data_IF_046602735468
#
_entry.id   IF_046602735468
#
_cell.length_a   1.000
_cell.length_b   1.000
_cell.length_c   1.000
_cell.angle_alpha   90.00
_cell.angle_beta   90.00
_cell.angle_gamma   90.00
#
_symmetry.space_group_name_H-M   'P 1'
#
loop_
_entity.id
_entity.type
_entity.pdbx_description
1 polymer ?
#
# COMPACT_ATOMS: atom_id res chain seq x y z
N UNK A 1 10.49 -25.75 14.17
CA UNK A 1 10.53 -24.30 14.30
C UNK A 1 11.78 -23.63 14.94
N UNK A 2 11.87 -23.44 15.96
CA UNK A 2 13.51 -22.81 16.21
C UNK A 2 14.99 -23.22 15.48
N UNK A 3 15.05 -24.34 15.02
CA UNK A 3 16.14 -25.27 14.80
C UNK A 3 15.84 -24.34 13.33
N UNK A 4 14.95 -24.40 12.29
CA UNK A 4 14.93 -23.86 11.20
C UNK A 4 15.13 -22.28 11.18
N UNK A 5 14.14 -21.78 12.16
CA UNK A 5 14.92 -20.21 11.91
C UNK A 5 16.10 -20.30 12.23
N UNK A 6 17.02 -21.11 13.22
CA UNK A 6 18.25 -20.55 13.50
C UNK A 6 19.19 -21.11 12.39
N UNK A 7 18.77 -21.91 11.42
CA UNK A 7 19.88 -22.27 10.46
C UNK A 7 19.14 -21.56 9.15
N UNK A 8 18.14 -20.94 8.97
CA UNK A 8 18.08 -20.20 8.39
C UNK A 8 18.70 -18.63 8.26
N UNK A 9 18.81 -18.33 9.70
CA UNK A 9 19.35 -17.02 9.96
C UNK A 9 20.92 -16.93 9.79
N UNK A 10 21.46 -18.03 9.77
CA UNK A 10 23.08 -18.22 9.53
C UNK A 10 23.04 -17.95 8.05
N UNK A 11 22.07 -17.72 7.03
CA UNK A 11 22.49 -17.87 5.68
C UNK A 11 22.30 -16.15 5.28
N UNK A 12 21.44 -15.89 6.24
CA UNK A 12 20.84 -14.23 5.98
C UNK A 12 21.81 -12.90 6.36
N UNK A 13 22.36 -12.69 5.33
CA UNK A 13 22.98 -11.21 5.60
C UNK A 13 22.41 -10.06 5.64
N UNK A 14 22.71 -9.49 6.42
CA UNK A 14 21.97 -7.88 7.14
C UNK A 14 22.58 -6.84 6.05
N UNK A 15 21.93 -6.97 4.77
CA UNK A 15 21.69 -6.09 3.26
C UNK A 15 20.21 -6.08 3.04
N UNK A 16 20.24 -4.95 2.32
CA UNK A 16 19.05 -4.71 1.17
C UNK A 16 18.40 -5.92 0.78
N UNK A 17 19.08 -6.89 0.07
CA UNK A 17 18.56 -7.51 -0.86
C UNK A 17 18.14 -8.91 -0.20
N UNK A 18 18.81 -9.21 1.23
CA UNK A 18 18.17 -10.23 1.77
C UNK A 18 16.99 -9.89 2.96
N UNK A 19 16.24 -8.70 2.95
CA UNK A 19 14.92 -8.25 3.64
C UNK A 19 13.52 -8.99 3.38
N UNK A 20 13.25 -9.25 1.93
CA UNK A 20 12.53 -10.61 1.66
C UNK A 20 12.61 -11.47 2.07
N UNK A 21 13.80 -12.18 1.72
CA UNK A 21 14.12 -13.43 2.55
C UNK A 21 13.96 -13.60 3.86
N UNK A 22 14.12 -12.69 4.74
CA UNK A 22 14.16 -12.20 6.04
C UNK A 22 12.84 -12.31 6.69
N UNK A 23 11.92 -11.24 5.47
CA UNK A 23 10.68 -11.67 5.63
C UNK A 23 9.76 -13.05 5.48
N UNK A 24 10.02 -13.43 4.19
CA UNK A 24 9.59 -14.51 4.11
C UNK A 24 9.77 -15.78 5.31
N UNK A 25 11.31 -15.78 6.05
CA UNK A 25 11.57 -17.02 6.54
C UNK A 25 11.17 -16.68 8.08
N UNK A 26 10.91 -15.00 8.72
CA UNK A 26 9.77 -14.74 9.91
C UNK A 26 8.28 -15.53 9.41
N UNK A 27 7.92 -14.67 8.65
CA UNK A 27 6.17 -15.45 8.31
C UNK A 27 6.26 -17.11 8.22
N UNK A 28 7.28 -17.76 7.72
CA UNK A 28 7.13 -19.01 7.89
C UNK A 28 7.43 -19.95 9.02
N UNK A 29 8.22 -18.81 10.09
CA UNK A 29 8.38 -19.89 11.60
C UNK A 29 7.51 -18.62 13.00
N UNK A 30 7.54 -17.78 12.80
CA UNK A 30 6.56 -16.55 13.84
C UNK A 30 5.35 -16.53 13.35
N UNK A 31 4.63 -16.73 12.28
CA UNK A 31 3.43 -16.41 11.94
C UNK A 31 2.10 -17.15 12.70
N UNK A 32 2.40 -18.31 13.72
CA UNK A 32 1.65 -18.79 15.11
C UNK A 32 2.65 -18.82 16.15
N UNK A 33 3.70 -17.75 16.75
CA UNK A 33 3.89 -17.55 17.90
C UNK A 33 3.40 -16.14 18.60
N UNK A 34 2.89 -15.85 19.20
CA UNK A 34 2.14 -14.72 19.81
C UNK A 34 3.27 -13.69 20.18
N UNK A 35 3.15 -12.41 19.72
CA UNK A 35 4.16 -11.95 19.74
C UNK A 35 4.23 -11.28 21.73
N UNK A 36 3.06 -11.36 22.38
CA UNK A 36 3.26 -11.00 23.58
C UNK A 36 2.27 -12.24 24.40
N UNK A 37 3.11 -12.51 25.82
CA UNK A 37 2.32 -13.69 26.40
C UNK A 37 2.31 -13.53 27.70
N UNK A 38 1.21 -12.01 28.07
CA UNK A 38 1.08 -11.57 28.95
C UNK A 38 -0.50 -12.15 29.30
N UNK A 39 -0.52 -13.06 30.26
CA UNK A 39 -1.93 -13.14 30.61
C UNK A 39 -3.53 -12.91 30.83
N UNK A 40 -3.14 -11.32 31.02
CA UNK A 40 -4.02 -10.53 31.12
C UNK A 40 -4.53 -9.68 29.56
N UNK A 41 -3.82 -10.45 28.67
CA UNK A 41 -4.26 -9.64 27.21
C UNK A 41 -4.72 -10.92 26.42
N UNK A 42 -5.11 -10.49 25.40
CA UNK A 42 -5.23 -11.58 24.07
C UNK A 42 -4.37 -11.82 23.44
N UNK A 43 -3.67 -13.21 23.71
CA UNK A 43 -2.07 -12.99 22.48
C UNK A 43 -3.14 -13.32 21.31
N UNK A 44 -3.40 -12.24 20.42
CA UNK A 44 -4.00 -12.62 19.05
C UNK A 44 -3.20 -12.56 18.02
N UNK A 45 -1.86 -11.49 18.06
CA UNK A 45 -1.13 -10.57 17.87
C UNK A 45 0.18 -11.94 17.44
N UNK A 46 0.32 -12.33 15.97
CA UNK A 46 1.87 -12.79 16.06
C UNK A 46 2.54 -12.15 16.26
N UNK A 47 4.07 -12.71 16.19
CA UNK A 47 5.19 -12.30 16.56
C UNK A 47 5.72 -11.67 14.84
N UNK A 48 5.92 -12.23 13.83
CA UNK A 48 6.16 -12.36 12.63
C UNK A 48 5.13 -10.68 12.32
N UNK A 49 3.85 -10.69 12.57
CA UNK A 49 2.95 -9.09 12.44
C UNK A 49 3.36 -7.70 12.96
N UNK A 50 3.61 -8.44 14.44
CA UNK A 50 4.06 -7.75 15.05
C UNK A 50 5.48 -6.78 14.80
N UNK A 51 6.45 -7.80 14.84
CA UNK A 51 7.55 -7.32 13.88
C UNK A 51 7.59 -6.52 12.98
N UNK A 52 6.92 -6.77 11.75
CA UNK A 52 6.91 -6.62 10.49
C UNK A 52 5.96 -5.12 10.32
N UNK A 53 5.21 -4.89 11.25
CA UNK A 53 4.54 -3.77 11.56
C UNK A 53 5.36 -2.82 12.28
N UNK A 54 6.26 -3.26 13.68
CA UNK A 54 7.26 -2.06 13.93
C UNK A 54 8.50 -1.87 13.06
N UNK A 55 8.37 -2.47 12.09
CA UNK A 55 10.00 -2.01 11.33
C UNK A 55 9.28 -1.12 10.08
N UNK A 56 7.95 -1.05 10.06
CA UNK A 56 7.10 -0.94 8.82
C UNK A 56 7.05 1.11 9.67
N UNK A 57 6.32 0.68 10.85
CA UNK A 57 6.48 2.25 11.63
C UNK A 57 7.82 2.86 11.78
N UNK A 58 8.57 2.04 12.15
CA UNK A 58 10.48 2.49 12.10
C UNK A 58 10.77 2.97 11.08
N UNK A 59 10.37 2.63 10.08
CA UNK A 59 11.04 2.95 8.84
C UNK A 59 10.21 4.68 8.12
N UNK A 60 9.11 4.59 8.67
CA UNK A 60 8.35 5.71 8.69
C UNK A 60 8.90 6.79 9.29
N UNK A 61 9.02 6.82 11.09
CA UNK A 61 9.08 7.65 11.57
C UNK A 61 10.50 7.69 11.52
N UNK A 62 11.54 7.17 10.86
CA UNK A 62 13.12 7.67 10.70
C UNK A 62 12.85 8.63 9.20
N UNK A 63 12.34 8.04 8.20
CA UNK A 63 12.17 9.09 7.07
C UNK A 63 11.28 10.51 7.66
N UNK A 64 10.32 10.27 8.10
CA UNK A 64 9.53 11.26 8.67
C UNK A 64 10.54 12.34 9.44
N UNK A 65 11.33 11.83 10.03
CA UNK A 65 12.46 12.89 11.21
C UNK A 65 13.27 13.33 10.27
N UNK A 66 14.26 12.32 9.49
CA UNK A 66 15.11 12.74 8.71
C UNK A 66 14.84 13.72 7.79
N UNK A 67 13.50 13.85 6.69
CA UNK A 67 12.83 15.24 6.49
C UNK A 67 12.59 16.14 6.68
N UNK A 68 12.42 16.26 7.96
CA UNK A 68 12.27 17.46 8.78
C UNK A 68 13.90 17.94 9.68
N UNK A 69 14.94 17.31 8.94
CA UNK A 69 16.11 17.81 9.57
C UNK A 69 16.46 17.28 11.07
N UNK A 70 15.42 16.86 12.00
CA UNK A 70 15.22 16.59 12.97
C UNK A 70 16.46 15.21 13.90
N UNK A 71 17.25 15.56 14.52
CA UNK A 71 18.34 14.07 14.44
C UNK A 71 18.23 13.49 16.69
N UNK A 72 17.26 14.54 17.06
CA UNK A 72 17.37 14.22 18.36
C UNK A 72 15.99 13.32 18.51
N UNK A 73 16.19 11.75 18.45
CA UNK A 73 15.21 10.94 18.58
C UNK A 73 14.90 10.81 20.27
N UNK A 74 15.84 10.95 20.85
CA UNK A 74 15.63 10.52 22.49
C UNK A 74 14.23 11.49 22.84
N UNK A 75 14.94 12.81 22.58
CA UNK A 75 13.77 13.96 22.90
C UNK A 75 12.79 13.37 22.51
N UNK A 76 12.57 13.68 21.12
CA UNK A 76 11.33 13.78 20.40
C UNK A 76 10.47 12.87 20.99
N UNK A 77 10.66 11.33 20.68
CA UNK A 77 10.33 9.97 20.50
C UNK A 77 10.18 9.51 22.14
N UNK A 78 10.55 9.96 23.12
CA UNK A 78 10.59 9.38 24.56
C UNK A 78 9.99 10.19 25.24
N UNK A 79 11.13 11.43 25.46
CA UNK A 79 10.98 12.35 26.52
C UNK A 79 9.77 13.00 26.03
N UNK A 80 9.11 13.88 24.70
CA UNK A 80 8.07 14.46 24.16
C UNK A 80 7.11 13.49 23.34
N UNK A 81 7.40 12.35 24.01
CA UNK A 81 6.95 11.31 23.09
C UNK A 81 5.17 11.13 22.42
N UNK A 82 4.30 11.48 23.97
CA UNK A 82 2.95 12.02 23.68
C UNK A 82 3.03 13.13 22.53
N UNK A 83 3.59 14.00 22.55
CA UNK A 83 3.40 15.34 21.29
C UNK A 83 3.75 14.75 19.90
N UNK A 84 4.72 13.75 19.88
CA UNK A 84 4.73 13.13 18.46
C UNK A 84 3.47 12.45 18.22
N UNK A 85 2.53 11.59 18.98
CA UNK A 85 1.71 10.68 18.65
C UNK A 85 0.63 11.93 18.35
N UNK A 86 0.44 12.59 18.22
CA UNK A 86 -0.23 14.08 17.52
C UNK A 86 0.10 14.19 16.52
N UNK A 87 1.36 14.16 16.23
CA UNK A 87 2.20 14.53 14.59
C UNK A 87 1.62 13.74 13.61
N UNK A 88 1.42 14.14 12.08
CA UNK A 88 0.69 13.11 11.39
C UNK A 88 1.96 12.85 10.69
N UNK A 89 2.76 11.91 11.12
CA UNK A 89 4.10 11.64 10.80
C UNK A 89 4.34 10.39 9.81
N UNK A 90 2.45 9.78 9.44
CA UNK A 90 2.19 8.40 8.63
C UNK A 90 0.99 8.97 7.23
N UNK A 91 1.56 8.10 6.47
CA UNK A 91 0.53 8.63 5.30
C UNK A 91 0.05 7.33 4.99
N UNK A 92 -1.32 7.20 5.13
CA UNK A 92 -1.76 5.23 4.73
C UNK A 92 -2.30 5.91 2.86
N UNK A 93 -1.53 4.92 2.43
CA UNK A 93 -1.85 4.47 0.86
C UNK A 93 -2.35 3.92 0.59
N UNK A 94 -3.36 3.94 -0.26
CA UNK A 94 -4.03 2.24 -0.92
C UNK A 94 -4.08 2.90 -2.59
N UNK A 95 -4.17 1.80 -3.79
CA UNK A 95 -4.26 1.92 -4.60
C UNK A 95 -5.67 0.63 -4.85
N UNK A 96 -6.13 1.07 -6.07
CA UNK A 96 -7.17 -0.14 -6.55
C UNK A 96 -6.99 -0.24 -8.51
N UNK A 97 -7.06 -0.87 -8.77
CA UNK A 97 -7.32 -1.24 -10.25
C UNK A 97 -8.51 -1.30 -11.05
N UNK A 98 -9.22 -0.40 -11.22
CA UNK A 98 -10.51 -0.47 -11.94
C UNK A 98 -10.27 -1.02 -13.52
N UNK A 99 -10.99 -1.62 -12.94
CA UNK A 99 -11.72 -2.81 -14.46
C UNK A 99 -10.98 -4.29 -14.47
N UNK A 100 -10.71 -4.71 -13.63
CA UNK A 100 -10.38 -5.91 -13.00
C UNK A 100 -11.30 -7.24 -13.92
N UNK A 101 -13.01 -6.87 -13.58
CA UNK A 101 -13.84 -7.73 -14.28
C UNK A 101 -14.01 -7.79 -16.01
N UNK A 102 -14.16 -6.74 -15.95
CA UNK A 102 -14.02 -6.50 -18.39
C UNK A 102 -12.81 -6.71 -18.46
N UNK A 103 -11.61 -6.76 -17.63
CA UNK A 103 -10.57 -7.31 -18.24
C UNK A 103 -10.23 -8.76 -18.24
N UNK A 104 -10.80 -9.52 -17.30
CA UNK A 104 -10.72 -10.68 -16.82
C UNK A 104 -11.66 -11.22 -18.60
N UNK A 105 -12.76 -11.24 -17.93
CA UNK A 105 -13.82 -11.30 -18.67
C UNK A 105 -14.02 -11.63 -20.29
N UNK A 106 -13.93 -10.13 -20.64
CA UNK A 106 -13.09 -10.04 -22.16
C UNK A 106 -12.56 -11.20 -22.91
N UNK A 107 -12.93 -12.68 -23.10
CA UNK A 107 -12.59 -14.01 -23.76
C UNK A 107 -13.49 -14.19 -24.76
N UNK A 108 -12.46 -14.81 -25.82
CA UNK A 108 -13.34 -15.83 -27.07
C UNK A 108 -13.68 -17.07 -26.45
N UNK A 109 -14.15 -17.94 -27.05
CA UNK A 109 -14.95 -19.33 -26.38
C UNK A 109 -13.28 -20.16 -26.68
N UNK A 110 -12.49 -20.20 -27.90
CA UNK A 110 -11.48 -21.43 -27.63
C UNK A 110 -10.65 -20.94 -26.68
N UNK A 111 -10.03 -21.71 -26.01
CA UNK A 111 -8.86 -21.27 -25.05
C UNK A 111 -9.58 -20.50 -23.70
N UNK A 112 -10.51 -20.35 -23.51
CA UNK A 112 -11.12 -19.71 -22.79
C UNK A 112 -10.80 -20.02 -20.91
N UNK A 113 -10.64 -20.55 -20.63
CA UNK A 113 -9.88 -21.39 -19.22
C UNK A 113 -8.65 -20.66 -19.11
N UNK A 114 -7.84 -21.30 -19.92
CA UNK A 114 -6.07 -20.79 -20.03
C UNK A 114 -6.26 -19.27 -19.98
N UNK A 115 -6.63 -18.20 -21.03
CA UNK A 115 -6.81 -17.14 -21.13
C UNK A 115 -7.35 -16.47 -19.90
N UNK A 116 -8.20 -16.85 -19.09
CA UNK A 116 -8.64 -16.48 -17.62
C UNK A 116 -8.06 -16.85 -16.91
N UNK A 117 -7.17 -17.56 -16.51
CA UNK A 117 -6.07 -17.95 -15.52
C UNK A 117 -4.67 -16.94 -15.74
N UNK A 118 -4.21 -16.70 -17.28
CA UNK A 118 -3.20 -15.62 -17.65
C UNK A 118 -3.44 -14.36 -17.28
N UNK A 119 -4.83 -14.01 -17.51
CA UNK A 119 -5.13 -12.24 -17.06
C UNK A 119 -5.22 -11.98 -15.61
N UNK A 120 -5.80 -13.54 -14.72
CA UNK A 120 -5.71 -13.12 -13.58
C UNK A 120 -4.61 -13.03 -12.71
N UNK A 121 -3.45 -14.26 -13.34
CA UNK A 121 -2.14 -13.88 -13.14
C UNK A 121 -1.50 -12.87 -13.58
N UNK A 122 -1.79 -12.53 -14.44
CA UNK A 122 -1.06 -11.41 -15.25
C UNK A 122 -1.50 -10.21 -14.17
N UNK A 123 -2.57 -9.94 -13.83
CA UNK A 123 -2.93 -8.75 -12.58
C UNK A 123 -2.71 -8.39 -11.64
N UNK A 124 -2.58 -9.94 -11.06
CA UNK A 124 -2.06 -10.27 -9.38
C UNK A 124 0.10 -9.81 -10.08
N UNK A 125 0.47 -9.66 -10.85
CA UNK A 125 2.17 -9.72 -10.77
C UNK A 125 2.70 -8.40 -11.14
N UNK A 126 1.11 -8.02 -11.71
CA UNK A 126 1.38 -6.03 -11.73
C UNK A 126 0.87 -5.89 -10.49
N UNK A 127 0.12 -6.01 -9.72
CA UNK A 127 -0.50 -5.60 -8.38
C UNK A 127 1.09 -5.38 -7.76
N UNK A 128 1.86 -6.54 -7.50
CA UNK A 128 3.02 -7.24 -6.72
C UNK A 128 4.02 -6.12 -7.23
N UNK A 129 4.49 -6.02 -8.87
CA UNK A 129 5.22 -5.32 -9.57
C UNK A 129 5.50 -3.71 -8.65
N UNK A 130 3.37 -3.48 -9.39
CA UNK A 130 3.37 -2.16 -8.48
C UNK A 130 3.76 -1.40 -7.27
N UNK A 131 3.46 -2.16 -6.26
CA UNK A 131 3.57 -2.36 -4.91
C UNK A 131 5.05 -2.14 -4.49
N UNK A 132 5.43 -3.06 -5.29
CA UNK A 132 7.71 -3.34 -5.23
C UNK A 132 7.90 -2.01 -5.36
N UNK A 133 7.55 -1.39 -7.08
CA UNK A 133 8.22 -0.30 -7.70
C UNK A 133 7.85 1.02 -6.65
N UNK A 134 6.54 1.29 -5.97
CA UNK A 134 6.38 2.31 -5.39
C UNK A 134 7.25 2.19 -3.97
N UNK A 135 7.79 1.10 -3.25
CA UNK A 135 8.32 1.09 -1.94
C UNK A 135 9.71 1.15 -2.01
N UNK A 136 10.43 0.76 -3.82
CA UNK A 136 11.79 1.15 -3.82
C UNK A 136 11.73 2.67 -4.08
N UNK A 137 10.90 3.41 -5.05
CA UNK A 137 11.10 4.87 -5.12
C UNK A 137 10.69 5.59 -3.96
N UNK A 138 10.55 4.71 -2.85
CA UNK A 138 10.28 5.61 -1.58
C UNK A 138 11.37 5.33 -0.20
N UNK A 139 12.57 4.00 -0.76
CA UNK A 139 13.33 3.56 -0.12
C UNK A 139 13.19 3.12 1.23
N UNK A 140 11.83 1.89 0.96
CA UNK A 140 10.82 1.22 1.97
C UNK A 140 11.34 -0.46 1.26
N UNK A 141 10.83 -0.97 2.43
CA UNK A 141 10.72 -2.56 2.10
C UNK A 141 9.25 -3.14 2.18
N UNK A 142 9.07 -4.18 1.97
CA UNK A 142 8.15 -4.97 2.18
C UNK A 142 7.32 -5.10 3.46
N UNK A 143 7.72 -4.65 4.50
CA UNK A 143 7.83 -4.82 5.94
C UNK A 143 6.40 -3.12 5.70
N UNK A 144 6.37 -2.46 5.00
CA UNK A 144 5.85 -1.01 5.04
C UNK A 144 3.68 -1.74 4.13
N UNK A 145 4.08 -2.80 3.84
CA UNK A 145 2.55 -3.63 3.15
C UNK A 145 2.10 -4.37 4.13
N UNK A 146 0.93 -3.49 4.41
CA UNK A 146 -0.45 -3.84 5.41
C UNK A 146 -0.82 -5.43 4.64
N UNK A 147 -1.74 -5.26 3.67
CA UNK A 147 -1.98 -5.84 2.65
C UNK A 147 -2.05 -5.93 1.61
N UNK A 148 -2.34 -6.65 0.65
CA UNK A 148 -2.28 -7.13 -0.66
C UNK A 148 -3.32 -7.95 -1.40
N UNK A 149 -4.41 -7.69 -2.07
CA UNK A 149 -5.12 -8.60 -2.52
C UNK A 149 -6.13 -8.00 -3.49
N UNK A 150 -6.90 -8.94 -4.07
CA UNK A 150 -8.06 -8.74 -5.31
C UNK A 150 -7.48 -7.69 -6.02
N UNK A 151 -6.37 -6.72 -6.13
CA UNK A 151 -6.18 -5.18 -7.26
C UNK A 151 -6.27 -4.60 -6.09
N UNK A 152 -6.51 -4.28 -4.78
CA UNK A 152 -6.25 -3.12 -3.60
C UNK A 152 -5.08 -3.99 -3.04
N UNK A 153 -4.29 -2.92 -2.45
CA UNK A 153 -2.95 -2.74 -1.21
C UNK A 153 -3.56 -1.48 -0.27
N UNK A 154 -2.93 -1.93 1.23
CA UNK A 154 -2.43 -0.83 1.85
C UNK A 154 -1.40 -0.88 2.38
N UNK A 155 -0.75 0.41 2.40
CA UNK A 155 0.44 0.62 2.46
C UNK A 155 0.97 1.52 3.21
N UNK A 156 1.97 1.46 4.63
CA UNK A 156 2.12 2.45 5.65
C UNK A 156 3.19 3.45 4.93
N UNK A 157 3.29 4.89 4.47
CA UNK A 157 4.26 5.28 4.13
C UNK A 157 4.61 6.64 5.10
N UNK A 158 5.92 6.95 4.78
CA UNK A 158 5.99 8.19 5.60
C UNK A 158 5.50 9.74 5.41
N UNK A 159 4.95 10.23 6.42
CA UNK A 159 4.46 11.54 5.46
C UNK A 159 5.55 12.87 4.79
N UNK A 160 5.49 12.58 4.08
CA UNK A 160 7.06 13.76 3.50
C UNK A 160 6.55 14.42 2.65
N UNK A 161 7.13 15.49 1.83
CA UNK A 161 6.88 15.59 0.87
C UNK A 161 7.53 15.25 -0.28
N UNK A 162 8.62 14.65 -0.31
CA UNK A 162 8.92 13.57 -1.31
C UNK A 162 8.37 12.30 -1.53
N UNK A 163 7.84 11.85 -0.78
CA UNK A 163 6.95 10.60 -0.86
C UNK A 163 5.72 11.09 -1.41
N UNK A 164 5.01 12.22 -1.13
CA UNK A 164 3.61 12.64 -2.03
C UNK A 164 4.02 12.48 -3.33
N UNK A 165 5.22 13.24 -3.57
CA UNK A 165 5.71 13.94 -4.92
C UNK A 165 6.30 12.24 -5.65
N UNK A 166 6.32 11.36 -4.88
CA UNK A 166 6.77 10.15 -5.49
C UNK A 166 5.61 9.10 -5.77
N UNK A 167 4.66 9.16 -5.15
CA UNK A 167 3.33 8.80 -5.40
C UNK A 167 2.30 9.51 -6.96
N UNK A 168 2.70 10.96 -6.93
CA UNK A 168 2.10 11.70 -8.13
C UNK A 168 3.01 11.40 -9.52
N UNK A 169 4.26 11.01 -8.97
CA UNK A 169 5.21 10.60 -10.74
C UNK A 169 4.95 8.96 -10.95
N UNK A 170 4.54 8.46 -9.69
CA UNK A 170 4.32 6.58 -9.67
C UNK A 170 3.26 6.67 -10.67
N UNK A 171 1.65 7.63 -10.03
CA UNK A 171 0.44 7.04 -10.77
C UNK A 171 0.56 7.32 -12.19
N UNK A 172 0.99 9.09 -12.34
CA UNK A 172 1.33 9.53 -13.61
C UNK A 172 2.00 8.46 -14.62
N UNK A 173 3.12 8.12 -14.56
CA UNK A 173 3.85 6.96 -15.12
C UNK A 173 3.19 5.61 -15.56
N UNK A 174 2.02 4.82 -14.25
CA UNK A 174 1.90 3.95 -14.34
C UNK A 174 0.07 3.96 -15.24
N UNK A 175 -0.38 5.13 -14.83
CA UNK A 175 -1.75 5.15 -15.54
C UNK A 175 -0.92 5.68 -17.16
N UNK A 176 -0.02 6.46 -17.76
CA UNK A 176 0.26 6.60 -19.31
C UNK A 176 0.70 5.47 -19.57
N UNK A 177 1.34 4.60 -18.83
CA UNK A 177 1.53 3.17 -18.94
C UNK A 177 0.81 2.16 -19.38
N UNK A 178 -0.49 2.15 -18.53
CA UNK A 178 -2.22 1.40 -19.02
C UNK A 178 -2.91 2.05 -20.13
N UNK A 179 -2.76 3.16 -20.39
CA UNK A 179 -3.55 4.00 -21.57
C UNK A 179 -2.43 3.44 -22.76
N UNK A 180 -1.11 3.56 -22.57
CA UNK A 180 -0.43 2.85 -24.41
C UNK A 180 -0.65 1.24 -24.09
N UNK A 181 -1.02 0.80 -23.06
CA UNK A 181 -1.02 -1.26 -23.00
C UNK A 181 -2.45 -1.31 -23.35
N UNK A 182 -3.44 -0.82 -22.28
CA UNK A 182 -5.03 -1.50 -22.67
C UNK A 182 -6.35 -0.31 -22.68
N UNK A 183 -5.55 0.51 -23.43
CA UNK A 183 -6.41 2.08 -23.75
C UNK A 183 -7.82 2.47 -22.32
N UNK A 184 -8.44 2.35 -22.11
CA UNK A 184 -9.29 2.57 -21.11
C UNK A 184 -9.95 2.10 -20.56
N UNK A 185 -9.32 0.56 -20.49
CA UNK A 185 -9.89 -0.78 -19.84
C UNK A 185 -9.28 -0.70 -18.65
N UNK A 186 -8.36 -1.02 -17.93
CA UNK A 186 -7.44 -0.57 -16.83
C UNK A 186 -6.75 1.40 -16.51
N UNK A 187 -7.25 1.22 -15.07
CA UNK A 187 -6.83 2.22 -14.84
C UNK A 187 -6.57 2.35 -13.01
N UNK A 188 -5.63 2.75 -12.80
CA UNK A 188 -5.04 2.32 -10.99
C UNK A 188 -5.67 3.82 -10.72
N UNK A 189 -6.30 3.56 -9.81
CA UNK A 189 -7.15 4.76 -8.64
C UNK A 189 -6.28 4.69 -7.41
N UNK A 190 -5.84 5.84 -6.64
CA UNK A 190 -5.40 6.14 -5.37
C UNK A 190 -5.83 6.93 -4.62
N UNK A 191 -5.36 6.12 -3.08
CA UNK A 191 -6.26 7.43 -2.15
C UNK A 191 -4.88 7.55 -1.06
N UNK A 192 -5.10 8.32 -0.34
CA UNK A 192 -3.36 8.69 0.33
C UNK A 192 -4.07 9.68 1.38
N UNK A 193 -4.15 9.18 2.99
CA UNK A 193 -4.52 9.95 4.14
C UNK A 193 -3.37 10.23 4.77
N UNK A 194 -3.55 11.46 5.37
CA UNK A 194 -2.14 11.76 6.29
C UNK A 194 -2.99 11.39 8.22
N UNK A 195 -2.00 10.29 8.57
CA UNK A 195 -2.26 9.91 9.95
C UNK A 195 -1.32 10.26 11.26
N UNK A 196 -1.70 10.20 12.53
CA UNK A 196 -0.92 10.47 13.52
C UNK A 196 -0.49 8.67 14.80
N UNK A 197 0.04 8.68 15.01
CA UNK A 197 -0.04 7.58 15.68
C UNK A 197 -1.26 7.47 16.89
N UNK A 198 -1.88 8.46 17.34
CA UNK A 198 -3.21 8.66 17.93
C UNK A 198 -4.15 7.69 17.39
N UNK A 199 -4.14 7.82 15.96
CA UNK A 199 -5.14 7.78 14.76
C UNK A 199 -4.87 5.61 14.85
N UNK A 200 -3.68 5.97 14.89
CA UNK A 200 -3.54 4.26 14.60
C UNK A 200 -3.83 3.76 15.79
N UNK A 201 -3.14 4.22 16.96
CA UNK A 201 -4.35 3.84 18.22
C UNK A 201 -5.54 3.63 18.41
N UNK A 202 -6.26 3.82 17.54
CA UNK A 202 -7.72 4.67 18.07
C UNK A 202 -8.01 5.52 18.93
N UNK A 203 -6.82 6.08 19.64
CA UNK A 203 -7.44 7.01 20.72
C UNK A 203 -8.09 8.26 20.05
N UNK A 204 -8.65 8.64 20.44
CA UNK A 204 -9.16 10.47 20.68
C UNK A 204 -8.12 11.60 21.05
N UNK A 205 -7.88 12.51 19.97
CA UNK A 205 -6.59 13.81 20.73
C UNK A 205 -7.91 14.48 22.13
N UNK A 206 -9.07 14.15 22.02
CA UNK A 206 -9.65 14.70 23.72
C UNK A 206 -10.10 14.05 24.51
N UNK A 207 -9.71 13.77 25.10
CA UNK A 207 -10.41 12.90 26.48
C UNK A 207 -11.69 13.46 27.04
N UNK A 208 -11.85 14.35 25.86
CA UNK A 208 -13.43 14.83 26.53
C UNK A 208 -14.28 14.54 25.02
N UNK A 209 -14.18 14.00 24.17
CA UNK A 209 -14.64 13.59 23.18
C UNK A 209 -15.40 12.25 23.26
N UNK A 210 -15.82 11.70 24.46
CA UNK A 210 -17.09 11.45 25.00
C UNK A 210 -18.34 11.04 23.83
N UNK A 211 -18.10 12.26 23.20
CA UNK A 211 -19.08 13.31 22.15
C UNK A 211 -19.67 12.82 20.75
N UNK A 212 -18.44 11.86 20.37
CA UNK A 212 -18.77 11.29 19.05
C UNK A 212 -20.05 10.23 18.88
N UNK A 213 -20.54 10.31 19.80
CA UNK A 213 -22.02 10.05 19.50
C UNK A 213 -22.88 10.51 18.97
N UNK A 214 -22.81 12.16 18.71
CA UNK A 214 -23.19 12.99 18.15
C UNK A 214 -23.79 13.37 17.12
N UNK A 215 -22.31 13.28 16.27
CA UNK A 215 -22.01 13.27 14.62
C UNK A 215 -21.32 12.22 14.07
N UNK A 216 -21.95 12.03 12.75
CA UNK A 216 -21.20 10.75 12.22
C UNK A 216 -19.94 10.14 11.63
N UNK A 217 -18.67 10.53 13.03
CA UNK A 217 -17.96 10.62 13.06
C UNK A 217 -17.38 9.09 13.35
N UNK A 218 -16.60 8.62 12.66
CA UNK A 218 -16.02 7.20 12.89
C UNK A 218 -15.01 7.22 13.56
N UNK A 219 -14.43 6.43 14.87
CA UNK A 219 -13.33 6.20 15.43
C UNK A 219 -12.09 6.23 14.80
N UNK A 220 -10.97 7.14 15.05
CA UNK A 220 -9.93 7.77 14.18
C UNK A 220 -9.31 6.66 13.08
N UNK A 221 -9.15 5.45 13.78
CA UNK A 221 -8.78 4.25 13.08
C UNK A 221 -9.63 3.90 12.16
N UNK A 222 -10.86 3.78 12.06
CA UNK A 222 -11.76 3.88 11.47
C UNK A 222 -11.81 4.34 10.05
N UNK A 223 -11.43 5.91 10.67
CA UNK A 223 -11.95 7.32 9.68
C UNK A 223 -10.71 7.33 8.89
N UNK A 224 -9.26 6.53 8.95
CA UNK A 224 -8.29 6.69 7.71
C UNK A 224 -8.70 6.14 6.88
N UNK A 225 -9.42 4.54 6.79
CA UNK A 225 -9.87 4.21 5.70
C UNK A 225 -11.25 4.88 5.30
N UNK A 226 -11.80 5.24 5.81
CA UNK A 226 -12.87 5.97 5.38
C UNK A 226 -12.66 7.07 4.39
N UNK A 227 -11.38 7.51 4.38
CA UNK A 227 -10.68 9.09 3.87
C UNK A 227 -10.08 8.42 2.60
N UNK A 228 -9.56 7.58 2.94
CA UNK A 228 -8.87 6.55 2.10
C UNK A 228 -9.97 6.21 0.72
N UNK A 229 -10.72 5.59 1.06
CA UNK A 229 -11.60 5.03 0.09
C UNK A 229 -12.56 6.34 -0.79
N UNK A 230 -12.64 7.61 0.25
CA UNK A 230 -13.45 8.93 -0.29
C UNK A 230 -12.74 9.32 -1.45
N UNK A 231 -11.16 9.09 -1.26
CA UNK A 231 -10.19 9.97 -2.45
C UNK A 231 -9.77 8.94 -3.66
N UNK A 232 -9.71 7.56 -3.27
CA UNK A 232 -9.76 6.68 -4.76
C UNK A 232 -11.41 6.60 -5.41
N UNK A 233 -12.06 6.65 -4.62
CA UNK A 233 -13.46 7.08 -5.33
C UNK A 233 -13.38 8.41 -5.80
N UNK A 234 -13.30 9.72 -5.36
CA UNK A 234 -12.35 10.95 -6.34
C UNK A 234 -11.26 10.69 -7.80
N UNK A 235 -10.42 9.59 -7.04
CA UNK A 235 -9.56 9.31 -7.99
C UNK A 235 -10.15 8.74 -9.36
N UNK A 236 -11.32 7.52 -9.46
CA UNK A 236 -12.36 7.16 -9.84
C UNK A 236 -12.80 7.97 -11.14
N UNK A 237 -13.13 8.91 -10.69
CA UNK A 237 -14.57 9.52 -11.31
C UNK A 237 -13.47 10.27 -11.98
N UNK A 238 -12.36 11.29 -11.50
CA UNK A 238 -11.37 12.10 -12.41
C UNK A 238 -10.16 10.82 -12.68
N UNK A 239 -10.53 10.35 -13.62
CA UNK A 239 -9.34 9.15 -14.34
C UNK A 239 -8.01 9.70 -14.74
N UNK A 240 -8.53 10.97 -15.90
CA UNK A 240 -8.01 11.57 -17.09
C UNK A 240 -7.08 13.09 -17.18
N UNK A 241 -6.55 13.85 -17.21
CA UNK A 241 -6.57 14.80 -17.73
C UNK A 241 -6.67 15.31 -19.10
N UNK A 242 -6.93 16.56 -19.13
CA UNK A 242 -7.03 17.07 -20.86
C UNK A 242 -5.74 16.51 -21.80
N UNK A 243 -5.03 16.84 -21.45
CA UNK A 243 -3.78 15.99 -22.21
C UNK A 243 -4.08 14.75 -22.54
N UNK A 244 -4.42 13.62 -21.22
CA UNK A 244 -4.19 12.19 -21.67
C UNK A 244 -5.56 12.15 -22.59
N UNK A 245 -6.76 12.92 -22.38
CA UNK A 245 -7.73 12.95 -23.28
C UNK A 245 -7.55 13.16 -25.05
N UNK A 246 -6.91 14.43 -25.29
CA UNK A 246 -6.43 14.98 -26.28
C UNK A 246 -5.73 13.67 -26.94
N UNK A 247 -5.18 13.14 -26.64
CA UNK A 247 -3.96 12.33 -26.71
C UNK A 247 -4.64 11.38 -27.31
N UNK A 248 -5.29 10.58 -26.49
CA UNK A 248 -6.22 9.52 -26.41
C UNK A 248 -7.63 9.71 -28.11
N UNK A 249 -7.68 10.52 -28.25
CA UNK A 249 -8.27 10.87 -29.57
C UNK A 249 -7.48 11.35 -30.28
N UNK A 250 -6.16 11.71 -30.40
CA UNK A 250 -5.38 11.77 -31.41
C UNK A 250 -4.38 10.61 -31.51
N UNK A 251 -4.71 9.50 -31.62
CA UNK A 251 -4.08 8.28 -31.74
C UNK A 251 -4.46 7.97 -33.43
N UNK A 252 -3.93 7.34 -34.44
CA UNK A 252 -4.59 7.37 -35.28
C UNK A 252 -4.95 5.60 -35.36
N UNK A 253 -6.45 5.84 -35.94
CA UNK A 253 -7.22 4.99 -36.06
C UNK A 253 -5.93 4.03 -37.07
N UNK A 254 -5.85 2.80 -36.23
CA UNK A 254 -5.40 1.63 -36.95
C UNK A 254 -4.94 1.19 -38.10
N UNK A 255 -4.26 1.39 -39.07
CA UNK A 255 -4.11 1.11 -40.62
C UNK A 255 -5.03 0.23 -41.16
N UNK A 256 -5.41 -0.52 -40.22
CA UNK A 256 -5.60 -1.92 -40.49
C UNK A 256 -7.20 -2.27 -40.29
N UNK A 257 -8.35 -1.50 -40.65
CA UNK A 257 -9.72 -1.95 -39.62
C UNK A 257 -10.19 -3.36 -38.94
N UNK A 258 -9.11 -4.54 -38.69
CA UNK A 258 -8.95 -5.52 -38.15
C UNK A 258 -8.74 -5.33 -36.57
N UNK A 259 -9.26 -5.74 -35.67
CA UNK A 259 -9.32 -5.96 -34.63
C UNK A 259 -8.64 -6.92 -34.02
N UNK A 260 -8.40 -7.45 -33.21
CA UNK A 260 -8.33 -9.04 -32.20
C UNK A 260 -9.32 -9.11 -31.77
N UNK A 261 -9.52 -10.64 -32.30
CA UNK A 261 -10.91 -11.18 -31.77
C UNK A 261 -11.21 -11.44 -30.26
N UNK A 262 -9.56 -11.74 -29.71
CA UNK A 262 -9.89 -11.88 -28.31
C UNK A 262 -9.47 -10.41 -27.37
N UNK A 263 -8.93 -9.29 -27.68
CA UNK A 263 -8.88 -8.43 -26.97
C UNK A 263 -9.41 -6.71 -27.66
N UNK A 264 -10.15 -7.01 -28.45
CA UNK A 264 -10.41 -5.94 -29.28
C UNK A 264 -9.02 -5.32 -30.08
#
# INVERSE_FOLDING_TARGET
MLKKFKDGMREVAFTTDYINSLLELMEATLSYVPSCTNANEIPDISLYDHSKTTAAIASCIYEYLNALGKNDYRNILYENGKDFYKEKAFLMFSFDISGIQKFIYTISSKNALKMLRARSFYLEVLSEHLIDRLLINCGLSRANLIYSGGGHCYILLPNTEKVKKEIDNFLKTVNRWLIEKFGNSLYVAVGKTECSANDLMNTCADDNSKKAEATNDYPPYKDIFVRVGREQSRSKLNRYDAYDIRRMNNLPAGEIGRECRVCG
#
